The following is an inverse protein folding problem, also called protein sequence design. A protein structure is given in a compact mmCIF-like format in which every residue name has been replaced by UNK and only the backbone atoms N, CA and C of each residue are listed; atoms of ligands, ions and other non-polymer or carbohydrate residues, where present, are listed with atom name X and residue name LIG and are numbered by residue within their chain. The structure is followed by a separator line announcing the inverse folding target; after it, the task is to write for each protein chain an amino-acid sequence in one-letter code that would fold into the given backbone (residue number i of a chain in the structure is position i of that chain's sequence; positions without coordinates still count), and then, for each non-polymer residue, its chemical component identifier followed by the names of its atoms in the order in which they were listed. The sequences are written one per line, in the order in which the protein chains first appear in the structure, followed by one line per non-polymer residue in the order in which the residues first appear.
data_IF_279669722658
#
_entry.id   IF_279669722658
#
_cell.length_a   1.000
_cell.length_b   1.000
_cell.length_c   1.000
_cell.angle_alpha   90.00
_cell.angle_beta   90.00
_cell.angle_gamma   90.00
#
_symmetry.space_group_name_H-M   'P 1'
#
loop_
_entity.id
_entity.type
_entity.pdbx_description
1 polymer ?
#
# COMPACT_ATOMS: atom_id res chain seq x y z
N UNK A 1 -38.49 -79.62 -30.02
CA UNK A 1 -37.94 -79.07 -29.27
C UNK A 1 -37.30 -78.10 -29.58
N UNK A 2 -37.24 -77.07 -28.49
CA UNK A 2 -37.67 -75.63 -29.24
C UNK A 2 -36.24 -74.78 -28.97
N UNK A 3 -36.06 -74.08 -30.04
CA UNK A 3 -34.62 -73.72 -29.45
C UNK A 3 -34.30 -72.23 -28.58
N UNK A 4 -33.82 -71.90 -27.77
CA UNK A 4 -33.60 -70.68 -26.41
C UNK A 4 -33.55 -69.62 -28.02
N UNK A 5 -34.65 -68.60 -26.88
CA UNK A 5 -34.41 -67.26 -27.70
C UNK A 5 -33.70 -66.53 -27.10
N UNK A 6 -32.11 -66.33 -27.76
CA UNK A 6 -31.39 -65.42 -27.85
C UNK A 6 -32.07 -63.86 -27.31
N UNK A 7 -31.35 -63.41 -25.73
CA UNK A 7 -31.96 -62.16 -25.34
C UNK A 7 -30.93 -61.11 -26.47
N UNK A 8 -30.98 -60.26 -27.22
CA UNK A 8 -30.56 -59.46 -27.79
C UNK A 8 -29.83 -58.46 -27.04
N UNK A 9 -29.46 -58.27 -26.33
CA UNK A 9 -28.88 -57.29 -25.06
C UNK A 9 -28.78 -56.03 -26.29
N UNK A 10 -29.14 -55.39 -26.53
CA UNK A 10 -29.50 -54.19 -27.27
C UNK A 10 -28.09 -53.09 -26.83
N UNK A 11 -27.06 -52.79 -28.10
CA UNK A 11 -26.01 -52.54 -27.33
C UNK A 11 -26.37 -51.21 -27.26
N UNK A 12 -26.09 -50.85 -25.48
CA UNK A 12 -25.64 -49.21 -24.79
C UNK A 12 -25.28 -48.46 -25.90
N UNK A 13 -25.25 -47.61 -26.51
CA UNK A 13 -24.85 -46.72 -27.90
C UNK A 13 -24.54 -46.04 -26.62
N UNK A 14 -22.75 -46.08 -26.66
CA UNK A 14 -22.05 -45.37 -25.69
C UNK A 14 -21.41 -44.31 -26.37
N UNK A 15 -22.11 -43.71 -27.18
CA UNK A 15 -21.80 -42.22 -27.74
C UNK A 15 -21.84 -41.50 -27.18
N UNK A 16 -23.39 -41.21 -26.70
CA UNK A 16 -23.99 -39.89 -25.97
C UNK A 16 -23.44 -39.26 -25.18
N UNK A 17 -22.05 -38.50 -24.44
CA UNK A 17 -21.44 -37.55 -24.76
C UNK A 17 -20.20 -37.10 -25.28
N UNK A 18 -20.36 -37.40 -26.48
CA UNK A 18 -19.05 -37.08 -27.41
C UNK A 18 -18.68 -35.77 -27.59
N UNK A 19 -17.46 -35.64 -27.13
CA UNK A 19 -16.75 -34.07 -27.73
C UNK A 19 -17.43 -33.29 -28.28
N UNK A 20 -17.38 -34.20 -29.71
CA UNK A 20 -18.55 -33.27 -30.90
C UNK A 20 -20.25 -32.96 -30.41
N UNK A 21 -20.50 -33.67 -29.68
CA UNK A 21 -21.56 -32.68 -28.99
C UNK A 21 -21.97 -31.49 -28.24
N UNK A 22 -20.29 -31.78 -27.37
CA UNK A 22 -20.36 -30.16 -26.21
C UNK A 22 -19.30 -29.59 -27.62
N UNK A 23 -18.92 -29.66 -28.70
CA UNK A 23 -18.62 -28.83 -29.62
C UNK A 23 -19.26 -28.36 -30.53
N UNK A 24 -20.68 -28.97 -30.99
CA UNK A 24 -21.90 -28.66 -31.61
C UNK A 24 -22.51 -27.73 -31.01
N UNK A 25 -22.84 -27.94 -29.10
CA UNK A 25 -24.02 -27.49 -28.24
C UNK A 25 -22.82 -26.07 -28.22
N UNK A 26 -21.89 -25.71 -28.10
CA UNK A 26 -21.08 -24.47 -27.78
C UNK A 26 -20.85 -24.16 -29.27
N UNK A 27 -20.95 -24.33 -30.58
CA UNK A 27 -21.05 -23.77 -31.77
C UNK A 27 -22.43 -23.27 -31.90
N UNK A 28 -23.21 -24.24 -31.56
CA UNK A 28 -24.89 -23.18 -31.73
C UNK A 28 -24.93 -21.91 -30.79
N UNK A 29 -23.97 -22.26 -29.68
CA UNK A 29 -24.35 -20.90 -28.72
C UNK A 29 -23.24 -20.00 -28.66
N UNK A 30 -21.98 -20.35 -29.79
CA UNK A 30 -20.81 -19.29 -30.00
C UNK A 30 -21.12 -17.46 -29.83
N UNK A 31 -22.56 -17.63 -30.36
CA UNK A 31 -22.78 -16.02 -29.79
C UNK A 31 -22.79 -15.63 -28.71
N UNK A 32 -23.52 -16.73 -27.58
CA UNK A 32 -23.88 -16.32 -26.54
C UNK A 32 -22.86 -16.30 -25.70
N UNK A 33 -21.47 -17.65 -25.94
CA UNK A 33 -20.31 -17.27 -25.03
C UNK A 33 -19.50 -16.03 -25.68
N UNK A 34 -19.75 -16.04 -27.18
CA UNK A 34 -18.90 -14.62 -27.31
C UNK A 34 -19.68 -13.68 -26.53
N UNK A 35 -20.91 -13.18 -26.56
CA UNK A 35 -21.35 -11.87 -25.85
C UNK A 35 -21.09 -12.13 -24.00
N UNK A 36 -20.50 -13.31 -23.33
CA UNK A 36 -20.55 -13.29 -22.03
C UNK A 36 -18.85 -13.04 -22.08
N UNK A 37 -17.79 -13.52 -23.02
CA UNK A 37 -16.84 -13.24 -22.86
C UNK A 37 -16.74 -11.45 -23.33
N UNK A 38 -17.07 -11.25 -23.97
CA UNK A 38 -17.10 -9.84 -24.62
C UNK A 38 -17.80 -8.76 -23.36
N UNK A 39 -18.77 -9.44 -22.83
CA UNK A 39 -19.36 -8.71 -21.39
C UNK A 39 -18.51 -8.71 -20.27
N UNK A 40 -17.37 -9.59 -19.56
CA UNK A 40 -16.05 -10.06 -18.83
C UNK A 40 -15.39 -9.34 -19.39
N UNK A 41 -15.15 -9.19 -20.39
CA UNK A 41 -13.92 -8.30 -21.21
C UNK A 41 -14.39 -6.92 -20.85
N UNK A 42 -15.41 -6.40 -21.30
CA UNK A 42 -15.69 -4.65 -21.41
C UNK A 42 -16.08 -4.38 -19.40
N UNK A 43 -16.10 -5.31 -18.97
CA UNK A 43 -16.68 -5.20 -17.43
C UNK A 43 -15.16 -4.86 -16.57
N UNK A 44 -14.48 -5.62 -17.11
CA UNK A 44 -12.69 -6.17 -16.49
C UNK A 44 -12.43 -4.52 -16.86
N UNK A 45 -12.49 -4.47 -17.79
CA UNK A 45 -11.73 -2.63 -18.63
C UNK A 45 -12.37 -1.73 -17.86
N UNK A 46 -13.78 -1.99 -17.63
CA UNK A 46 -14.59 -0.59 -16.42
C UNK A 46 -14.31 -0.72 -15.10
N UNK A 47 -13.83 -2.00 -14.87
CA UNK A 47 -13.34 -2.03 -13.32
C UNK A 47 -11.80 -1.47 -13.51
N UNK A 48 -10.86 -1.35 -14.29
CA UNK A 48 -9.98 -1.16 -14.64
C UNK A 48 -9.64 0.73 -14.33
N UNK A 49 -10.38 1.32 -15.15
CA UNK A 49 -10.96 2.40 -15.05
C UNK A 49 -11.21 3.03 -14.00
N UNK A 50 -11.85 2.71 -13.17
CA UNK A 50 -12.61 2.77 -11.90
C UNK A 50 -11.56 3.37 -10.87
N UNK A 51 -10.72 1.84 -10.36
CA UNK A 51 -9.97 1.77 -9.62
C UNK A 51 -8.73 2.94 -10.17
N UNK A 52 -8.45 3.77 -9.00
CA UNK A 52 -7.32 4.23 -9.26
C UNK A 52 -5.94 3.40 -8.93
N UNK A 53 -4.72 3.85 -9.99
CA UNK A 53 -3.90 3.42 -9.23
C UNK A 53 -3.35 3.76 -8.03
N UNK A 54 -2.34 2.85 -7.39
CA UNK A 54 -1.93 3.06 -5.62
C UNK A 54 -0.69 2.46 -6.15
N UNK A 55 0.21 3.38 -5.41
CA UNK A 55 1.62 3.25 -5.56
C UNK A 55 2.24 2.84 -4.24
N UNK A 56 2.67 2.15 -3.69
CA UNK A 56 3.53 1.72 -2.83
C UNK A 56 4.88 1.83 -2.40
N UNK A 57 5.51 3.23 -1.81
CA UNK A 57 6.94 3.20 -1.29
C UNK A 57 7.17 2.45 -0.16
N UNK A 58 8.43 1.75 0.00
CA UNK A 58 8.98 0.79 1.17
C UNK A 58 10.38 1.51 1.30
N UNK A 59 10.72 2.01 2.99
CA UNK A 59 11.71 2.22 3.05
C UNK A 59 12.15 1.45 4.36
N UNK A 60 13.35 0.89 4.63
CA UNK A 60 13.64 -0.40 5.64
C UNK A 60 14.91 0.74 5.78
N UNK A 61 15.40 0.61 7.46
CA UNK A 61 16.27 0.91 7.90
C UNK A 61 16.87 0.28 9.37
N UNK A 62 17.85 -0.35 9.35
CA UNK A 62 18.34 -0.95 10.68
C UNK A 62 19.05 0.10 11.92
N UNK A 63 18.29 -0.64 13.10
CA UNK A 63 18.62 0.00 14.32
C UNK A 63 20.01 -0.70 15.10
N UNK A 64 21.43 0.16 14.16
CA UNK A 64 22.45 -0.39 14.79
C UNK A 64 23.54 0.50 15.60
N UNK A 65 23.97 0.00 16.63
CA UNK A 65 24.79 0.55 17.78
C UNK A 65 25.41 1.71 17.48
N UNK A 66 25.56 1.97 15.96
CA UNK A 66 26.26 3.83 15.54
C UNK A 66 25.45 4.70 16.73
N UNK A 67 26.29 5.49 16.92
CA UNK A 67 26.08 6.35 18.67
C UNK A 67 25.64 7.50 17.27
N UNK A 68 23.92 7.74 16.81
CA UNK A 68 23.55 8.48 15.84
C UNK A 68 23.02 9.19 17.24
N UNK A 69 23.13 9.73 18.08
CA UNK A 69 22.38 10.49 18.78
C UNK A 69 20.71 11.16 17.77
N UNK A 70 19.85 11.07 18.17
CA UNK A 70 18.69 11.45 17.72
C UNK A 70 18.82 12.84 17.69
N UNK A 71 18.67 13.83 16.79
CA UNK A 71 18.69 14.77 16.53
C UNK A 71 18.05 15.45 17.43
N UNK A 72 18.09 16.43 18.25
CA UNK A 72 17.66 17.01 19.23
C UNK A 72 16.07 17.40 19.60
N UNK A 73 15.50 17.66 18.35
CA UNK A 73 14.39 18.15 18.07
C UNK A 73 13.57 17.05 17.60
N UNK A 74 14.21 15.54 17.53
CA UNK A 74 13.38 14.41 17.72
C UNK A 74 13.04 13.70 19.05
N UNK A 75 14.14 14.27 19.81
CA UNK A 75 14.51 13.74 21.08
C UNK A 75 13.04 14.39 21.64
N UNK A 76 13.23 15.62 21.95
CA UNK A 76 11.88 16.51 22.56
C UNK A 76 10.81 16.21 22.33
N UNK A 77 10.47 15.93 21.22
CA UNK A 77 9.33 15.36 20.50
C UNK A 77 9.00 13.91 20.71
N UNK A 78 9.99 13.32 20.96
CA UNK A 78 9.71 11.69 22.21
C UNK A 78 9.19 12.02 23.59
N UNK A 79 9.98 12.84 23.92
CA UNK A 79 9.25 13.24 25.04
C UNK A 79 8.19 13.95 25.51
N UNK A 80 7.73 14.93 24.42
CA UNK A 80 6.81 15.76 24.47
C UNK A 80 5.17 14.43 24.15
N UNK A 81 6.06 13.70 23.59
CA UNK A 81 4.61 12.38 23.36
C UNK A 81 4.62 11.09 24.29
N UNK A 82 5.30 11.18 25.27
CA UNK A 82 5.28 10.62 26.63
C UNK A 82 6.02 8.98 26.11
N UNK A 83 6.55 9.06 24.93
CA UNK A 83 7.69 7.61 24.45
C UNK A 83 8.77 7.70 25.18
N UNK A 84 9.47 8.49 25.79
CA UNK A 84 10.46 8.16 26.86
C UNK A 84 10.11 7.02 27.86
N UNK A 85 9.05 7.12 28.38
CA UNK A 85 8.53 6.37 29.80
C UNK A 85 8.49 4.97 29.15
N UNK A 86 7.99 4.70 27.41
CA UNK A 86 7.41 3.49 27.87
C UNK A 86 8.86 2.75 27.65
N UNK A 87 9.96 3.26 27.26
CA UNK A 87 11.23 2.85 27.15
C UNK A 87 11.68 2.19 28.56
N UNK A 88 11.24 2.88 29.36
CA UNK A 88 11.67 2.31 30.66
C UNK A 88 10.90 1.00 31.50
N UNK A 89 9.23 0.73 31.07
CA UNK A 89 8.33 0.39 31.17
C UNK A 89 8.57 -1.49 30.20
N UNK A 90 9.25 -1.24 29.25
CA UNK A 90 9.20 -2.40 28.24
C UNK A 90 10.95 -3.18 29.04
N UNK A 91 11.30 -3.06 30.45
CA UNK A 91 12.42 -3.69 30.97
C UNK A 91 13.78 -3.34 30.09
N UNK A 92 13.79 -2.12 29.01
CA UNK A 92 15.15 -1.60 28.69
C UNK A 92 16.02 -0.72 29.55
N UNK A 93 15.92 -1.02 30.96
CA UNK A 93 16.81 -0.14 31.92
C UNK A 93 18.08 -0.46 32.21
N UNK A 94 18.57 -1.59 31.77
CA UNK A 94 20.13 -1.60 31.48
C UNK A 94 20.90 -1.26 30.65
N UNK A 95 21.41 0.04 30.90
CA UNK A 95 22.23 0.89 30.18
C UNK A 95 22.01 0.95 28.38
N UNK A 96 21.19 0.84 27.83
CA UNK A 96 21.13 0.91 26.27
C UNK A 96 20.02 1.68 26.42
N UNK A 97 20.88 2.79 25.58
CA UNK A 97 19.77 3.94 24.97
C UNK A 97 18.69 3.95 24.35
N UNK A 98 17.00 3.79 24.86
CA UNK A 98 16.34 3.80 24.46
C UNK A 98 15.58 3.87 22.74
N UNK A 99 16.78 4.97 22.47
CA UNK A 99 16.85 5.33 20.76
C UNK A 99 17.74 3.81 20.43
N UNK A 100 18.09 2.84 20.85
CA UNK A 100 18.19 1.51 20.14
C UNK A 100 17.68 0.70 19.77
N UNK A 101 15.65 1.33 20.48
CA UNK A 101 14.63 -0.31 20.12
C UNK A 101 14.43 -0.25 18.64
N UNK A 102 14.35 -0.96 17.99
CA UNK A 102 13.11 -1.07 17.01
C UNK A 102 11.79 -0.59 17.03
N UNK A 103 11.58 -0.99 18.32
CA UNK A 103 9.79 -0.71 19.05
C UNK A 103 9.79 0.66 19.36
N UNK A 104 10.88 1.06 19.77
CA UNK A 104 10.77 2.73 20.09
C UNK A 104 10.30 3.45 19.05
N UNK A 105 10.96 3.14 17.86
CA UNK A 105 11.17 4.03 16.33
C UNK A 105 9.87 3.34 15.26
N UNK A 106 9.27 2.92 15.98
CA UNK A 106 8.03 2.27 15.50
C UNK A 106 6.64 2.73 16.03
N UNK A 107 6.88 3.56 17.11
CA UNK A 107 6.21 3.85 18.51
C UNK A 107 6.55 5.05 18.14
N UNK A 108 7.79 6.10 17.82
CA UNK A 108 7.91 7.46 17.55
C UNK A 108 7.44 7.83 15.91
N UNK A 109 7.24 6.73 15.39
CA UNK A 109 6.83 7.20 13.72
C UNK A 109 5.43 7.29 13.80
N UNK A 110 4.51 6.43 14.66
CA UNK A 110 3.39 6.64 14.64
C UNK A 110 2.74 7.51 15.48
N UNK A 111 3.73 8.30 16.02
CA UNK A 111 2.92 9.18 17.01
C UNK A 111 2.05 10.54 16.39
N UNK A 112 1.39 11.18 17.05
CA UNK A 112 0.55 12.08 16.86
C UNK A 112 1.10 13.25 16.01
N UNK A 113 2.21 13.64 16.78
CA UNK A 113 3.15 14.69 16.82
C UNK A 113 3.75 14.92 15.52
N UNK A 114 4.32 14.03 15.16
CA UNK A 114 5.23 13.54 14.14
C UNK A 114 4.26 13.37 12.63
N UNK A 115 3.12 12.53 12.82
CA UNK A 115 2.56 13.26 11.72
C UNK A 115 1.29 14.23 11.51
N UNK A 116 1.36 14.92 12.74
CA UNK A 116 0.44 16.90 12.25
C UNK A 116 1.75 17.23 11.54
N UNK A 117 3.24 17.32 12.24
CA UNK A 117 3.88 17.92 11.66
C UNK A 117 4.02 17.49 9.46
N UNK A 118 4.42 16.38 9.57
CA UNK A 118 4.16 15.52 8.55
C UNK A 118 2.79 16.19 7.48
N UNK A 119 1.81 16.00 8.48
CA UNK A 119 0.31 16.07 7.34
C UNK A 119 1.08 17.94 6.56
N UNK A 120 1.07 18.93 7.79
CA UNK A 120 1.09 20.01 7.60
C UNK A 120 2.29 20.76 6.86
N UNK A 121 3.38 19.56 6.30
CA UNK A 121 5.07 19.89 5.53
C UNK A 121 4.31 20.01 4.27
N UNK A 122 5.00 20.57 2.95
CA UNK A 122 4.71 21.02 1.61
C UNK A 122 5.66 19.50 1.23
N UNK A 123 4.50 19.24 0.19
CA UNK A 123 5.49 18.40 -1.16
C UNK A 123 5.11 18.57 -2.21
N UNK A 124 6.16 18.15 -2.90
CA UNK A 124 5.90 18.53 -4.50
C UNK A 124 4.03 18.52 -4.70
N UNK A 125 2.98 18.99 -5.93
CA UNK A 125 1.90 18.93 -6.19
C UNK A 125 2.18 18.11 -7.42
N UNK A 126 1.72 16.58 -7.25
CA UNK A 126 1.75 16.16 -8.49
C UNK A 126 0.52 16.42 -9.64
N UNK A 127 -0.28 17.21 -9.26
CA UNK A 127 -1.80 17.90 -9.86
C UNK A 127 -1.16 19.02 -10.63
N UNK A 128 -0.27 19.67 -10.18
CA UNK A 128 -0.05 21.08 -10.91
C UNK A 128 1.38 20.37 -12.28
N UNK A 129 0.75 20.98 -13.18
CA UNK A 129 1.95 21.33 -14.34
C UNK A 129 3.22 22.00 -13.85
N UNK A 130 3.21 23.12 -12.97
CA UNK A 130 4.06 23.88 -12.45
C UNK A 130 5.09 23.54 -11.97
N UNK A 131 5.94 23.50 -12.68
CA UNK A 131 7.42 23.11 -11.82
C UNK A 131 7.80 23.98 -10.06
N UNK A 132 7.89 22.94 -8.75
CA UNK A 132 7.90 23.88 -7.71
C UNK A 132 6.71 24.10 -7.25
N UNK A 133 5.59 23.88 -7.42
CA UNK A 133 4.08 23.94 -7.05
C UNK A 133 4.61 22.73 -6.06
N UNK A 134 3.52 23.47 -4.24
CA UNK A 134 4.28 22.28 -3.59
C UNK A 134 2.56 22.07 -2.96
N UNK A 135 1.98 21.42 -2.10
CA UNK A 135 0.69 21.15 -1.48
C UNK A 135 1.27 20.51 0.06
N UNK A 136 0.10 20.72 0.87
CA UNK A 136 0.06 19.75 2.02
C UNK A 136 -0.23 18.77 2.19
N UNK A 137 -0.48 18.05 3.14
CA UNK A 137 -0.84 16.55 2.70
C UNK A 137 -2.39 16.77 3.00
N UNK A 138 -3.27 17.80 3.30
CA UNK A 138 -4.28 17.91 3.38
C UNK A 138 -5.11 18.68 2.52
N UNK A 139 -4.47 19.20 1.52
CA UNK A 139 -5.22 19.88 0.21
C UNK A 139 -4.49 18.76 -0.81
N UNK A 140 -3.91 17.55 -0.79
CA UNK A 140 -3.24 16.65 -1.66
C UNK A 140 -4.14 15.74 -1.13
N UNK A 141 -5.22 15.39 0.30
CA UNK A 141 -6.17 13.97 0.23
C UNK A 141 -7.18 15.23 -0.10
N UNK A 142 -7.54 16.44 -0.65
CA UNK A 142 -8.91 16.95 -1.04
C UNK A 142 -9.59 17.11 0.03
N UNK A 143 -9.29 17.05 1.40
CA UNK A 143 -9.64 17.44 2.91
C UNK A 143 -10.38 19.14 2.86
N UNK A 144 -11.63 19.07 2.59
CA UNK A 144 -12.01 19.95 2.87
C UNK A 144 -12.96 20.58 4.16
N UNK A 145 -12.82 21.19 5.38
CA UNK A 145 -13.69 21.33 6.51
C UNK A 145 -13.80 22.53 6.67
N UNK A 146 -15.15 22.65 7.39
CA UNK A 146 -15.19 24.63 7.84
C UNK A 146 -14.37 24.35 8.77
N UNK A 147 -13.69 23.95 9.83
CA UNK A 147 -13.03 23.71 10.49
C UNK A 147 -11.09 23.15 10.66
N UNK A 148 -10.35 24.02 10.40
CA UNK A 148 -8.74 23.86 9.80
C UNK A 148 -8.50 22.60 10.74
N UNK A 149 -8.80 22.83 12.30
CA UNK A 149 -8.11 22.17 13.13
C UNK A 149 -8.36 20.42 12.49
N UNK A 150 -9.62 20.48 12.67
CA UNK A 150 -10.48 19.15 12.54
C UNK A 150 -10.12 18.71 10.94
N UNK A 151 -9.79 19.49 9.90
CA UNK A 151 -9.34 18.87 8.47
C UNK A 151 -7.83 18.16 8.96
N UNK A 152 -6.98 18.93 9.51
CA UNK A 152 -5.97 18.16 10.32
C UNK A 152 -5.72 17.28 11.20
N UNK A 153 -6.40 17.12 11.52
CA UNK A 153 -7.05 15.50 12.27
C UNK A 153 -7.51 14.24 11.12
N UNK A 154 -8.50 14.75 10.65
CA UNK A 154 -8.98 14.16 9.12
C UNK A 154 -7.88 13.45 8.39
N UNK A 155 -6.83 14.25 8.32
CA UNK A 155 -5.32 13.99 7.41
C UNK A 155 -4.92 13.17 8.08
N UNK A 156 -4.68 13.71 9.17
CA UNK A 156 -3.61 12.40 10.06
C UNK A 156 -4.00 10.99 10.31
N UNK A 157 -5.50 10.77 10.37
CA UNK A 157 -6.25 9.69 10.26
C UNK A 157 -6.33 8.80 8.95
N UNK A 158 -6.28 9.99 8.04
CA UNK A 158 -6.06 9.48 6.83
C UNK A 158 -4.74 8.78 6.60
N UNK A 159 -3.99 9.50 6.92
CA UNK A 159 -2.53 9.14 6.69
C UNK A 159 -2.27 7.97 7.49
N UNK A 160 -2.63 7.92 8.66
CA UNK A 160 -2.41 6.35 9.81
C UNK A 160 -2.71 5.46 9.06
N UNK A 161 -3.78 5.39 8.32
CA UNK A 161 -4.32 4.09 7.33
C UNK A 161 -3.18 3.52 6.42
N UNK A 162 -2.59 4.79 5.39
CA UNK A 162 -2.08 4.53 4.46
C UNK A 162 -0.58 4.24 5.06
N UNK A 163 0.16 4.56 6.23
CA UNK A 163 0.86 4.27 6.58
C UNK A 163 0.70 2.83 7.60
N UNK A 164 2.16 1.67 6.96
CA UNK A 164 2.37 0.47 7.96
C UNK A 164 3.87 0.76 8.17
N UNK A 165 3.90 0.90 9.61
CA UNK A 165 5.03 0.36 10.12
C UNK A 165 5.48 -0.80 10.68
N UNK A 166 6.05 -1.12 10.50
CA UNK A 166 6.61 -2.62 11.30
C UNK A 166 7.97 -2.72 12.02
N UNK A 167 8.30 -3.10 13.19
CA UNK A 167 9.77 -3.15 13.86
C UNK A 167 9.98 -4.92 13.91
N UNK A 168 10.85 -5.15 13.49
CA UNK A 168 11.09 -6.82 13.86
C UNK A 168 12.66 -6.84 14.99
N UNK A 169 11.99 -6.60 16.27
CA UNK A 169 13.33 -6.63 17.26
C UNK A 169 14.09 -8.18 17.24
N UNK A 170 14.31 -8.93 16.31
CA UNK A 170 14.88 -9.74 16.46
C UNK A 170 16.25 -9.78 14.92
N UNK A 171 15.60 -8.90 13.93
CA UNK A 171 16.87 -8.70 12.98
C UNK A 171 17.16 -7.16 13.27
N UNK A 172 16.30 -6.06 14.46
CA UNK A 172 16.49 -4.94 14.39
C UNK A 172 16.39 -3.91 13.22
N UNK A 173 14.68 -4.14 12.26
CA UNK A 173 14.45 -3.77 11.01
C UNK A 173 13.67 -2.84 11.43
N UNK A 174 13.55 -1.50 10.90
CA UNK A 174 12.25 -0.95 10.85
C UNK A 174 11.54 -0.50 8.99
N UNK A 175 10.59 -0.94 9.32
CA UNK A 175 10.32 -1.30 7.77
C UNK A 175 8.85 0.13 7.85
N UNK A 176 8.75 0.88 6.43
CA UNK A 176 7.68 1.70 6.59
C UNK A 176 7.54 1.63 5.31
N UNK A 177 6.09 1.62 5.33
CA UNK A 177 4.99 1.76 4.33
C UNK A 177 4.39 2.91 3.73
N UNK A 178 4.13 2.97 2.32
CA UNK A 178 3.56 4.31 2.21
C UNK A 178 2.85 3.63 0.93
N UNK A 179 1.14 3.75 1.37
CA UNK A 179 0.78 3.85 -0.11
C UNK A 179 0.09 5.23 -0.69
N UNK A 180 0.21 5.68 -2.17
CA UNK A 180 -0.45 6.81 -2.20
C UNK A 180 -0.53 6.99 -4.17
N UNK A 181 -1.36 7.48 -4.15
CA UNK A 181 -1.79 7.73 -5.40
C UNK A 181 -1.03 8.28 -6.64
N UNK A 182 0.15 8.66 -6.30
CA UNK A 182 1.29 9.19 -7.13
C UNK A 182 2.34 8.51 -6.44
N UNK A 183 3.38 7.84 -7.49
CA UNK A 183 4.74 7.47 -6.96
C UNK A 183 5.83 8.29 -6.33
N UNK A 184 5.86 9.52 -6.83
CA UNK A 184 6.56 10.58 -6.11
C UNK A 184 6.33 11.02 -4.97
N UNK A 185 4.88 11.49 -4.54
CA UNK A 185 4.20 11.32 -3.29
C UNK A 185 4.71 10.40 -2.52
N UNK A 186 4.58 9.08 -2.71
CA UNK A 186 4.69 7.78 -1.80
C UNK A 186 6.13 8.06 -1.39
N UNK A 187 7.39 8.14 -2.53
CA UNK A 187 8.47 8.28 -2.04
C UNK A 187 8.83 9.62 -1.24
N UNK A 188 8.27 10.54 -1.47
CA UNK A 188 8.63 11.93 -0.62
C UNK A 188 8.14 12.04 0.98
N UNK A 189 6.97 11.11 1.17
CA UNK A 189 6.37 10.95 2.34
C UNK A 189 7.35 9.74 3.62
N UNK A 190 7.85 8.36 1.97
CA UNK A 190 9.02 7.22 2.87
C UNK A 190 9.95 7.95 3.26
N UNK A 191 10.27 8.67 2.19
CA UNK A 191 12.00 9.31 2.52
C UNK A 191 11.62 10.61 3.52
N UNK A 192 11.29 11.28 3.39
CA UNK A 192 11.17 12.51 3.58
C UNK A 192 11.74 13.35 3.13
N UNK A 193 12.02 13.45 2.00
CA UNK A 193 12.73 14.81 0.86
C UNK A 193 11.47 15.96 0.69
N UNK A 194 11.83 17.25 1.67
CA UNK A 194 11.84 18.20 1.49
C UNK A 194 12.31 19.26 -0.14
N UNK A 195 11.17 19.70 -0.75
CA UNK A 195 11.90 19.81 -1.94
C UNK A 195 13.18 21.23 -1.78
N UNK A 196 14.51 20.41 -2.00
CA UNK A 196 15.82 21.00 -2.58
C UNK A 196 16.56 20.23 -3.13
N UNK A 197 16.66 19.78 -3.90
CA UNK A 197 17.34 19.67 -4.88
C UNK A 197 17.22 18.12 -5.81
N UNK A 198 16.18 18.07 -6.01
CA UNK A 198 15.57 16.55 -6.79
C UNK A 198 15.95 16.55 -8.48
N UNK A 199 16.20 18.18 -9.50
CA UNK A 199 16.09 18.22 -10.38
C UNK A 199 17.21 17.84 -10.97
N UNK A 200 18.55 17.00 -11.01
CA UNK A 200 19.29 16.65 -11.51
C UNK A 200 20.20 15.53 -11.85
N UNK A 201 19.40 14.28 -11.97
CA UNK A 201 19.17 12.55 -12.09
C UNK A 201 19.03 12.38 -13.17
N UNK A 202 18.68 13.55 -14.30
CA UNK A 202 18.28 11.88 -15.52
C UNK A 202 18.88 12.88 -16.78
N UNK A 203 20.18 13.39 -16.25
CA UNK A 203 21.32 13.75 -18.12
C UNK A 203 22.14 13.50 -17.80
N UNK A 204 22.68 11.71 -17.21
CA UNK A 204 24.04 11.66 -16.92
C UNK A 204 24.00 10.29 -17.23
N UNK A 205 23.75 9.35 -18.21
CA UNK A 205 24.00 8.30 -19.02
C UNK A 205 24.64 8.44 -20.32
N UNK A 206 25.84 9.17 -20.51
CA UNK A 206 26.47 8.50 -22.17
C UNK A 206 26.96 7.29 -22.36
#
# INVERSE_FOLDING_TARGET
MAAPRQHLASPMDSGQLSFAALLAGALSRWRLAATVATGTIVLALGLTFIIPPSYRATATFVTTDASVELPRGLSDLADQAGLSNVASQLGLSGSRDPSQSPVFYNQLLQSRELLTRLVLSQFPDPRSDVPGDSATLVELYRIHDSDPARGVELAVKRLKRKLNISADPKTNLVTVRVDARWGDLAAGIATREPRGGGARRAARGR
#
